data_IF_913875878505
#
_entry.id   IF_913875878505
#
_cell.length_a   1.000
_cell.length_b   1.000
_cell.length_c   1.000
_cell.angle_alpha   90.00
_cell.angle_beta   90.00
_cell.angle_gamma   90.00
#
_symmetry.space_group_name_H-M   'P 1'
#
loop_
_entity.id
_entity.type
_entity.pdbx_description
1 polymer ?
#
# COMPACT_ATOMS: atom_id res chain seq x y z
N UNK A 1 -17.16 -5.52 -7.00
CA UNK A 1 -16.50 -5.43 -8.22
C UNK A 1 -16.32 -6.70 -9.53
N UNK A 2 -16.35 -6.76 -10.42
CA UNK A 2 -16.02 -7.86 -11.65
C UNK A 2 -14.83 -7.26 -11.90
N UNK A 3 -13.58 -8.18 -11.85
CA UNK A 3 -12.44 -6.98 -12.43
C UNK A 3 -12.13 -7.37 -13.38
N UNK A 4 -12.72 -8.22 -14.63
CA UNK A 4 -12.36 -8.32 -15.76
C UNK A 4 -12.71 -7.01 -16.66
N UNK A 5 -11.32 -7.04 -18.06
CA UNK A 5 -11.27 -6.27 -18.59
C UNK A 5 -11.41 -4.20 -17.71
N UNK A 6 -11.77 -4.45 -16.69
CA UNK A 6 -10.72 -3.37 -15.65
C UNK A 6 -10.03 -2.53 -15.67
N UNK A 7 -9.95 -1.37 -16.17
CA UNK A 7 -9.03 -0.40 -16.05
C UNK A 7 -8.39 -0.44 -14.32
N UNK A 8 -7.09 -0.51 -13.98
CA UNK A 8 -6.58 -0.24 -13.07
C UNK A 8 -5.06 0.37 -13.12
N UNK A 9 -5.36 1.45 -11.92
CA UNK A 9 -3.98 2.20 -11.92
C UNK A 9 -3.37 1.99 -10.63
N UNK A 10 -1.69 0.97 -10.04
CA UNK A 10 -1.14 0.41 -9.56
C UNK A 10 0.07 1.29 -9.48
N UNK A 11 0.13 2.03 -8.30
CA UNK A 11 1.08 2.07 -7.49
C UNK A 11 2.35 1.63 -7.53
N UNK A 12 3.41 1.60 -7.36
CA UNK A 12 4.52 1.03 -6.92
C UNK A 12 4.92 -0.20 -7.39
N UNK A 13 4.18 -0.52 -8.51
CA UNK A 13 3.97 -1.70 -9.15
C UNK A 13 5.06 -2.64 -9.49
N UNK A 14 6.08 -2.01 -9.53
CA UNK A 14 7.39 -2.92 -9.34
C UNK A 14 8.06 -3.67 -7.82
N UNK A 15 7.95 -3.26 -7.03
CA UNK A 15 7.38 -3.68 -5.10
C UNK A 15 6.94 -4.83 -5.36
N UNK A 16 7.51 -5.59 -4.14
CA UNK A 16 7.26 -7.01 -3.82
C UNK A 16 5.81 -7.20 -3.91
N UNK A 17 5.08 -6.41 -2.78
CA UNK A 17 3.51 -6.23 -3.15
C UNK A 17 3.41 -6.37 -4.44
N UNK A 18 3.45 -4.89 -5.11
CA UNK A 18 3.23 -4.81 -6.28
C UNK A 18 3.02 -5.32 -7.31
N UNK A 19 4.22 -6.27 -7.78
CA UNK A 19 4.80 -7.20 -9.20
C UNK A 19 3.24 -8.41 -8.98
N UNK A 20 3.21 -9.10 -7.38
CA UNK A 20 2.66 -9.79 -7.02
C UNK A 20 1.07 -9.39 -7.25
N UNK A 21 0.37 -8.39 -7.23
CA UNK A 21 -0.54 -7.78 -7.37
C UNK A 21 -0.59 -7.69 -8.55
N UNK A 22 0.36 -7.20 -9.60
CA UNK A 22 0.05 -6.98 -11.11
C UNK A 22 -0.07 -8.37 -11.64
N UNK A 23 0.44 -9.23 -11.26
CA UNK A 23 0.15 -10.69 -11.91
C UNK A 23 -0.89 -11.14 -11.68
N UNK A 24 -1.76 -11.30 -10.20
CA UNK A 24 -2.78 -11.19 -9.99
C UNK A 24 -3.97 -11.18 -10.71
N UNK A 25 -4.10 -9.31 -10.89
CA UNK A 25 -4.69 -8.71 -11.74
C UNK A 25 -4.73 -9.03 -13.18
N UNK A 26 -3.54 -8.99 -13.20
CA UNK A 26 -3.64 -9.73 -15.12
C UNK A 26 -4.49 -11.13 -15.38
N UNK A 27 -4.12 -11.84 -14.35
CA UNK A 27 -4.82 -13.06 -14.43
C UNK A 27 -6.08 -13.18 -14.30
N UNK A 28 -7.01 -12.00 -13.45
CA UNK A 28 -8.38 -11.38 -13.38
C UNK A 28 -8.99 -11.03 -14.69
N UNK A 29 -7.94 -10.74 -15.76
CA UNK A 29 -8.11 -10.10 -17.06
C UNK A 29 -8.43 -8.54 -16.46
N UNK A 30 -7.65 -7.69 -15.72
CA UNK A 30 -7.62 -6.69 -15.47
C UNK A 30 -6.62 -5.88 -16.62
N UNK A 31 -6.98 -4.77 -17.00
CA UNK A 31 -5.76 -3.72 -17.75
C UNK A 31 -5.37 -2.65 -16.97
N UNK A 32 -3.78 -2.62 -17.15
CA UNK A 32 -3.25 -2.21 -15.73
C UNK A 32 -2.60 -0.84 -16.42
N UNK A 33 -2.52 -0.01 -15.43
CA UNK A 33 -1.42 1.34 -15.53
C UNK A 33 -0.69 0.90 -14.69
N UNK A 34 0.77 0.46 -14.55
CA UNK A 34 1.92 0.05 -14.14
C UNK A 34 2.65 1.54 -13.70
N UNK A 35 2.24 2.09 -12.19
CA UNK A 35 3.35 3.24 -11.83
C UNK A 35 4.32 2.83 -10.93
N UNK A 36 5.57 3.47 -11.47
CA UNK A 36 7.00 3.62 -10.08
C UNK A 36 7.65 4.17 -11.32
N UNK A 37 9.21 4.40 -10.89
CA UNK A 37 10.06 5.29 -10.82
C UNK A 37 11.03 4.34 -11.91
N UNK A 38 10.82 3.11 -11.75
CA UNK A 38 12.03 2.20 -12.98
C UNK A 38 11.92 1.53 -14.04
N UNK A 39 11.84 2.13 -14.87
CA UNK A 39 10.97 1.79 -16.32
C UNK A 39 11.63 0.62 -16.59
N UNK A 40 12.42 0.22 -16.54
CA UNK A 40 13.18 -1.19 -17.32
C UNK A 40 12.53 -2.17 -16.13
N UNK A 41 12.06 -1.57 -15.00
CA UNK A 41 11.95 -3.39 -13.55
C UNK A 41 10.21 -2.81 -14.36
N UNK A 42 9.80 -1.45 -14.75
CA UNK A 42 8.23 -1.71 -15.06
C UNK A 42 8.41 -2.46 -16.27
N UNK A 43 8.88 -2.45 -17.18
CA UNK A 43 8.77 -2.79 -18.64
C UNK A 43 9.31 -4.56 -18.58
N UNK A 44 10.18 -4.34 -17.64
CA UNK A 44 10.47 -6.22 -16.83
C UNK A 44 8.76 -6.88 -16.64
N UNK A 45 8.28 -6.31 -15.64
CA UNK A 45 7.12 -6.83 -15.26
C UNK A 45 5.82 -6.97 -16.31
N UNK A 46 5.72 -5.50 -17.21
CA UNK A 46 4.72 -5.67 -18.09
C UNK A 46 4.85 -6.72 -19.05
N UNK A 47 6.15 -7.08 -19.12
CA UNK A 47 6.34 -8.41 -20.33
C UNK A 47 5.85 -9.67 -19.49
N UNK A 48 6.06 -9.78 -18.28
CA UNK A 48 5.60 -11.41 -17.21
C UNK A 48 4.24 -11.52 -17.28
N UNK A 49 3.54 -10.38 -17.85
CA UNK A 49 1.75 -10.45 -17.20
C UNK A 49 1.52 -11.16 -18.40
N UNK A 50 0.30 -11.94 -18.02
CA UNK A 50 -0.90 -12.02 -18.94
C UNK A 50 -1.03 -10.78 -20.11
N UNK A 51 -1.09 -11.13 -21.23
CA UNK A 51 -1.50 -9.96 -22.61
C UNK A 51 -0.89 -9.07 -21.93
N UNK A 52 0.23 -8.96 -22.42
CA UNK A 52 1.19 -7.67 -22.10
C UNK A 52 0.97 -6.50 -22.99
N UNK A 53 0.62 -6.90 -24.04
CA UNK A 53 -0.24 -5.85 -25.28
C UNK A 53 -1.14 -4.75 -24.48
N UNK A 54 -1.88 -5.23 -23.37
CA UNK A 54 -2.89 -4.84 -22.75
C UNK A 54 -2.90 -3.91 -21.59
N UNK A 55 -1.46 -4.01 -21.00
CA UNK A 55 -1.03 -3.51 -19.88
C UNK A 55 -0.10 -2.05 -20.37
N UNK A 56 0.04 -1.34 -19.80
CA UNK A 56 0.74 -0.09 -19.73
C UNK A 56 1.95 0.60 -18.74
N UNK A 57 2.69 1.19 -19.04
CA UNK A 57 3.89 1.27 -17.78
C UNK A 57 3.74 3.41 -17.78
N UNK A 58 3.61 3.77 -16.37
CA UNK A 58 4.31 5.58 -16.31
C UNK A 58 5.65 5.18 -15.75
N UNK A 59 6.80 5.65 -16.30
CA UNK A 59 7.80 5.82 -15.17
C UNK A 59 8.36 6.94 -14.61
N UNK A 60 7.32 7.25 -13.23
CA UNK A 60 7.38 8.70 -12.43
C UNK A 60 7.61 8.57 -11.13
N UNK A 61 8.47 9.70 -10.71
CA UNK A 61 8.44 9.64 -9.40
C UNK A 61 7.40 10.18 -8.77
N UNK A 62 6.76 9.93 -8.18
CA UNK A 62 5.48 10.48 -7.29
C UNK A 62 5.78 11.52 -6.14
N UNK A 63 6.58 11.74 -6.16
CA UNK A 63 7.05 12.27 -4.80
C UNK A 63 7.22 14.09 -5.21
N UNK A 64 7.63 13.94 -6.98
CA UNK A 64 7.86 15.33 -7.11
C UNK A 64 6.44 15.92 -8.07
N UNK A 65 6.41 17.39 -7.91
CA UNK A 65 4.99 17.56 -8.89
C UNK A 65 4.79 17.41 -10.14
N UNK A 66 6.10 16.88 -10.68
CA UNK A 66 5.83 17.05 -12.30
C UNK A 66 5.19 15.40 -12.72
N UNK A 67 5.89 14.45 -12.05
CA UNK A 67 5.27 13.02 -12.10
C UNK A 67 4.12 13.23 -11.15
N UNK A 68 3.43 13.69 -10.48
CA UNK A 68 2.24 13.27 -10.30
C UNK A 68 1.25 14.23 -11.15
N UNK A 69 1.57 15.60 -12.23
CA UNK A 69 0.88 15.87 -12.73
C UNK A 69 0.73 15.18 -14.40
N UNK A 70 2.34 14.46 -14.57
CA UNK A 70 2.26 13.56 -15.79
C UNK A 70 1.14 12.44 -15.36
N UNK A 71 0.75 11.26 -14.51
CA UNK A 71 -0.19 10.86 -14.00
C UNK A 71 -1.31 11.50 -14.22
N UNK A 72 -1.68 12.66 -13.36
CA UNK A 72 -3.26 13.07 -13.65
C UNK A 72 -3.37 13.44 -15.35
N UNK A 73 -2.30 13.95 -16.22
CA UNK A 73 -2.52 14.03 -17.16
C UNK A 73 -3.07 12.67 -18.18
N UNK A 74 -1.95 11.72 -17.86
CA UNK A 74 -2.23 10.53 -18.42
C UNK A 74 -3.71 9.96 -18.25
N UNK A 75 -4.05 10.14 -16.80
CA UNK A 75 -5.51 9.50 -16.51
C UNK A 75 -6.38 10.29 -17.07
N UNK A 76 -6.37 11.51 -17.16
CA UNK A 76 -7.01 12.30 -17.83
C UNK A 76 -7.51 11.78 -19.34
N UNK A 77 -6.33 11.62 -20.13
CA UNK A 77 -6.23 11.54 -21.56
C UNK A 77 -7.00 9.99 -21.48
N UNK A 78 -6.45 9.36 -21.27
CA UNK A 78 -7.27 8.33 -20.99
C UNK A 78 -8.54 8.12 -20.89
N UNK A 79 -9.17 9.02 -20.00
CA UNK A 79 -10.88 8.85 -20.12
C UNK A 79 -11.50 9.55 -20.85
N UNK A 80 -10.74 10.56 -21.93
CA UNK A 80 -11.31 10.79 -23.23
C UNK A 80 -10.99 10.38 -23.96
N UNK A 81 -10.00 9.36 -24.45
CA UNK A 81 -10.13 7.74 -25.58
C UNK A 81 -10.95 6.81 -25.41
N UNK A 82 -11.96 6.73 -24.23
CA UNK A 82 -13.02 5.64 -23.65
C UNK A 82 -11.93 4.58 -22.77
N UNK A 83 -10.70 4.85 -22.66
CA UNK A 83 -10.12 3.96 -21.24
C UNK A 83 -9.86 4.62 -20.07
N UNK A 84 -11.18 5.02 -19.93
CA UNK A 84 -11.05 5.52 -17.82
C UNK A 84 -11.05 4.69 -17.30
N UNK A 85 -10.03 5.15 -16.18
CA UNK A 85 -9.61 4.02 -14.51
C UNK A 85 -10.86 3.75 -14.08
N UNK A 86 -11.16 2.01 -13.67
CA UNK A 86 -12.21 2.13 -12.96
C UNK A 86 -11.66 1.67 -11.49
N UNK A 87 -10.24 1.64 -11.45
CA UNK A 87 -9.81 1.39 -9.89
C UNK A 87 -8.03 2.25 -9.84
N UNK A 88 -8.61 2.74 -8.57
CA UNK A 88 -6.81 3.51 -8.30
C UNK A 88 -6.63 2.46 -6.84
N UNK A 89 -5.03 1.91 -7.32
CA UNK A 89 -4.72 1.23 -6.07
C UNK A 89 -3.24 1.82 -5.64
N UNK A 90 -3.48 2.37 -4.86
CA UNK A 90 -2.34 3.47 -3.61
C UNK A 90 -1.56 2.54 -2.98
N UNK A 91 -0.40 1.55 -3.28
CA UNK A 91 0.85 0.63 -3.05
C UNK A 91 1.62 1.40 -3.19
N UNK A 92 2.43 2.03 -3.33
CA UNK A 92 3.52 2.69 -3.45
C UNK A 92 3.68 3.31 -1.84
N UNK A 93 4.76 3.24 -1.50
CA UNK A 93 5.43 3.20 -0.07
C UNK A 93 6.70 3.01 0.26
N UNK A 94 6.90 3.42 1.42
CA UNK A 94 8.55 3.13 1.80
C UNK A 94 8.54 2.41 3.49
N UNK A 95 9.01 1.99 4.20
CA UNK A 95 9.23 1.87 5.49
C UNK A 95 10.78 1.53 5.93
N UNK A 96 10.99 2.03 7.13
CA UNK A 96 12.45 2.38 7.80
C UNK A 96 12.18 1.96 8.73
N UNK A 97 13.09 0.93 9.22
CA UNK A 97 13.32 0.08 10.24
C UNK A 97 14.50 0.72 10.81
N UNK A 98 14.49 1.86 11.98
CA UNK A 98 15.09 2.49 12.86
C UNK A 98 13.92 3.26 14.11
N UNK A 99 15.42 3.28 15.34
CA UNK A 99 14.63 4.38 16.15
C UNK A 99 14.67 6.03 15.53
N UNK A 100 13.51 6.38 16.09
CA UNK A 100 13.54 7.97 15.47
C UNK A 100 14.89 8.77 15.72
N UNK A 101 15.60 8.69 16.61
CA UNK A 101 16.76 9.15 17.02
C UNK A 101 17.80 8.99 16.30
N UNK A 102 17.78 7.77 15.12
CA UNK A 102 19.08 6.99 14.02
C UNK A 102 18.62 7.98 12.95
N UNK A 103 17.10 8.99 13.07
CA UNK A 103 16.68 8.99 11.54
C UNK A 103 17.07 10.77 11.28
N UNK A 104 17.61 11.05 9.95
CA UNK A 104 17.18 12.30 9.32
C UNK A 104 16.07 12.47 8.78
N UNK A 105 16.25 14.24 8.93
CA UNK A 105 15.08 15.00 8.62
C UNK A 105 14.16 14.55 7.39
N UNK A 106 15.34 14.09 6.34
CA UNK A 106 15.05 14.17 5.00
C UNK A 106 14.08 12.78 4.86
N UNK A 107 14.86 11.56 5.26
CA UNK A 107 14.12 10.32 5.42
C UNK A 107 13.03 10.29 6.29
N UNK A 108 12.65 10.88 7.06
CA UNK A 108 10.98 11.32 7.85
C UNK A 108 10.18 11.92 6.78
N UNK A 109 10.43 12.67 6.17
CA UNK A 109 9.74 13.57 5.05
C UNK A 109 9.90 13.49 3.84
N UNK A 110 10.63 11.96 3.19
CA UNK A 110 9.88 11.04 2.22
C UNK A 110 9.32 10.05 2.39
N UNK A 111 8.90 9.74 3.75
CA UNK A 111 8.24 8.41 4.44
C UNK A 111 6.97 9.18 4.12
N UNK A 112 6.87 10.19 4.88
CA UNK A 112 5.52 11.03 5.30
C UNK A 112 5.33 11.56 3.96
N UNK A 113 5.62 11.91 2.90
CA UNK A 113 5.08 12.41 1.71
C UNK A 113 4.36 11.12 0.74
N UNK A 114 5.35 9.96 0.66
CA UNK A 114 5.08 8.84 0.11
C UNK A 114 3.97 7.83 0.15
N UNK A 115 3.83 7.87 1.84
CA UNK A 115 2.72 7.04 2.42
C UNK A 115 1.61 7.99 2.77
N UNK A 116 1.57 9.14 2.89
CA UNK A 116 0.65 9.33 3.36
C UNK A 116 -0.16 10.95 2.07
N UNK A 117 1.17 11.96 1.50
CA UNK A 117 0.84 12.97 1.14
C UNK A 117 0.57 12.53 -0.33
N UNK A 118 1.11 11.47 -1.14
CA UNK A 118 0.81 11.41 -2.45
C UNK A 118 -0.51 10.55 -2.50
N UNK A 119 -0.69 9.22 -1.78
CA UNK A 119 -1.90 8.88 -1.71
C UNK A 119 -3.43 9.56 -1.84
N UNK A 120 -2.83 10.53 -0.97
CA UNK A 120 -4.14 11.81 -0.46
C UNK A 120 -4.71 12.90 -1.93
N UNK A 121 -3.25 13.27 -2.37
CA UNK A 121 -2.99 14.21 -3.45
C UNK A 121 -3.76 13.41 -5.16
N UNK A 122 -2.98 11.74 -5.08
CA UNK A 122 -3.77 11.11 -5.98
C UNK A 122 -5.27 10.42 -6.10
N UNK A 123 -5.80 10.83 -4.93
CA UNK A 123 -7.29 10.78 -4.22
C UNK A 123 -8.09 11.80 -5.46
N UNK A 124 -7.57 12.61 -4.76
CA UNK A 124 -7.80 13.78 -4.78
C UNK A 124 -7.85 14.46 -6.16
N UNK A 125 -7.17 13.82 -6.98
CA UNK A 125 -6.97 13.81 -8.56
C UNK A 125 -7.60 12.77 -9.13
N UNK A 126 -7.65 11.73 -8.81
CA UNK A 126 -8.70 10.44 -8.97
C UNK A 126 -9.95 10.93 -9.27
N UNK A 127 -10.72 11.65 -8.15
CA UNK A 127 -12.15 12.05 -8.10
C UNK A 127 -12.85 12.17 -9.25
N UNK A 128 -11.61 13.07 -9.90
CA UNK A 128 -12.02 14.17 -10.80
C UNK A 128 -12.22 13.47 -12.20
N UNK A 129 -11.60 12.33 -12.56
CA UNK A 129 -11.25 11.27 -13.52
C UNK A 129 -11.85 10.24 -13.55
N UNK A 130 -12.18 9.24 -12.56
CA UNK A 130 -12.06 7.97 -11.90
C UNK A 130 -13.61 7.17 -12.97
N UNK A 131 -13.80 6.19 -13.29
CA UNK A 131 -15.27 5.70 -13.83
C UNK A 131 -15.79 5.39 -12.63
N UNK A 132 -17.32 5.63 -12.83
CA UNK A 132 -18.11 5.61 -12.01
C UNK A 132 -19.29 4.38 -12.42
N UNK A 133 -18.94 3.14 -11.22
CA UNK A 133 -18.85 3.50 -10.35
C UNK A 133 -17.17 3.09 -10.35
N UNK A 134 -16.46 3.25 -9.44
CA UNK A 134 -15.34 3.37 -9.07
C UNK A 134 -14.17 3.37 -8.08
N UNK A 135 -13.52 2.32 -7.53
CA UNK A 135 -13.08 2.34 -6.32
C UNK A 135 -11.10 2.99 -6.10
N UNK A 136 -11.26 3.74 -4.87
CA UNK A 136 -9.80 4.02 -4.76
C UNK A 136 -9.49 2.76 -3.36
N UNK A 137 -8.46 2.05 -3.70
CA UNK A 137 -8.28 1.18 -2.72
C UNK A 137 -7.30 1.53 -2.16
N UNK A 138 -6.51 1.67 -0.59
CA UNK A 138 -5.37 2.13 -0.20
C UNK A 138 -4.54 0.92 0.52
N UNK A 139 -3.25 0.32 0.21
CA UNK A 139 -2.56 -0.60 0.74
C UNK A 139 -1.73 -0.24 2.25
N UNK A 140 -2.37 -0.34 3.10
CA UNK A 140 -2.21 0.54 4.78
C UNK A 140 -0.96 -0.52 5.30
N UNK A 141 -0.79 -1.06 6.51
CA UNK A 141 -0.62 -1.73 7.37
C UNK A 141 -1.11 -2.65 8.73
N UNK A 142 -0.53 -3.21 8.83
CA UNK A 142 -1.41 -3.69 10.59
C UNK A 142 -0.54 -2.58 11.83
N UNK A 143 0.46 -2.31 11.18
CA UNK A 143 1.18 -1.26 12.25
C UNK A 143 0.42 0.14 12.01
N UNK A 144 -0.63 0.52 11.47
CA UNK A 144 -1.45 1.64 11.06
C UNK A 144 -2.54 1.37 12.32
N UNK A 145 -2.19 0.44 13.09
CA UNK A 145 -3.40 0.09 14.21
C UNK A 145 -2.62 0.11 15.86
N UNK A 146 -1.40 -0.21 15.00
CA UNK A 146 -0.44 -0.52 16.20
C UNK A 146 0.73 -0.06 16.30
N UNK A 147 1.41 1.09 17.33
CA UNK A 147 2.82 1.50 17.26
C UNK A 147 3.31 0.52 17.50
N UNK A 148 4.48 1.04 16.77
CA UNK A 148 5.39 -0.53 17.18
C UNK A 148 6.99 0.36 16.74
N UNK A 149 7.59 -0.32 18.12
CA UNK A 149 9.37 0.46 18.47
C UNK A 149 9.78 0.40 16.49
N UNK A 150 11.02 1.21 16.52
CA UNK A 150 11.56 1.16 15.35
C UNK A 150 10.77 1.86 13.73
N UNK A 151 9.96 1.53 14.00
CA UNK A 151 8.60 2.00 12.86
C UNK A 151 7.60 3.33 13.54
N UNK A 152 8.18 3.80 14.15
CA UNK A 152 7.13 5.00 14.64
C UNK A 152 6.76 6.21 13.73
N UNK A 153 7.58 6.50 13.03
CA UNK A 153 7.09 7.12 12.09
C UNK A 153 5.87 6.18 10.77
N UNK A 154 6.73 5.37 10.16
CA UNK A 154 5.86 4.38 9.44
C UNK A 154 4.33 3.99 10.05
N UNK A 155 4.38 4.01 11.46
CA UNK A 155 3.36 3.58 11.86
C UNK A 155 2.50 4.51 12.06
N UNK A 156 2.74 6.00 12.43
CA UNK A 156 1.86 7.04 12.54
C UNK A 156 1.47 7.13 10.76
N UNK A 157 2.36 7.09 9.70
CA UNK A 157 1.80 7.35 8.37
C UNK A 157 0.63 6.32 7.91
N UNK A 158 0.41 4.87 8.23
CA UNK A 158 0.14 4.32 7.91
C UNK A 158 -1.80 4.30 8.67
N UNK A 159 -1.87 4.29 10.08
CA UNK A 159 -2.54 5.24 10.63
C UNK A 159 -3.49 6.13 10.39
N UNK A 160 -2.54 7.24 9.60
CA UNK A 160 -3.35 8.64 9.01
C UNK A 160 -3.92 7.82 7.53
N UNK A 161 -3.31 6.89 7.11
CA UNK A 161 -3.95 6.59 5.59
C UNK A 161 -5.11 5.84 5.89
N UNK A 162 -4.90 5.37 7.09
CA UNK A 162 -6.42 3.98 7.19
C UNK A 162 -7.37 5.50 7.71
N UNK A 163 -7.08 6.59 8.50
CA UNK A 163 -8.12 7.33 8.98
C UNK A 163 -8.63 8.08 7.57
N UNK A 164 -7.80 8.85 6.65
CA UNK A 164 -8.08 9.28 5.51
C UNK A 164 -9.00 8.37 4.66
N UNK A 165 -8.74 7.07 4.55
CA UNK A 165 -9.85 6.34 3.67
C UNK A 165 -10.95 6.21 4.27
N UNK A 166 -11.30 6.10 5.51
CA UNK A 166 -12.06 6.08 6.62
C UNK A 166 -13.31 7.38 6.26
N UNK A 167 -12.76 8.34 6.36
CA UNK A 167 -13.25 9.35 5.73
C UNK A 167 -13.71 10.18 4.29
N UNK A 168 -12.79 9.65 3.57
CA UNK A 168 -13.08 10.07 2.76
C UNK A 168 -14.35 8.70 1.75
N UNK A 169 -14.30 7.60 2.65
CA UNK A 169 -15.64 6.88 2.04
C UNK A 169 -17.07 7.20 2.50
N UNK A 170 -16.82 7.88 3.68
CA UNK A 170 -18.09 8.62 4.06
C UNK A 170 -18.28 10.29 3.38
N UNK A 171 -17.39 10.55 2.79
CA UNK A 171 -17.39 11.92 2.09
C UNK A 171 -18.19 11.63 0.81
N UNK A 172 -17.51 10.60 -0.13
CA UNK A 172 -18.07 10.38 -0.93
C UNK A 172 -19.52 9.06 -0.87
N UNK A 173 -19.72 9.43 0.11
CA UNK A 173 -21.46 8.58 -0.12
C UNK A 173 -22.35 9.14 -1.24
N UNK A 174 -22.70 8.58 -1.91
CA UNK A 174 -23.60 8.52 -3.06
C UNK A 174 -23.08 8.71 -4.25
N UNK A 175 -22.14 9.22 -4.86
CA UNK A 175 -20.92 9.24 -5.48
C UNK A 175 -20.74 8.37 -6.31
N UNK A 176 -21.30 6.71 -5.96
CA UNK A 176 -20.98 5.87 -6.75
C UNK A 176 -19.17 5.65 -6.97
N UNK A 177 -18.35 6.41 -5.83
CA UNK A 177 -16.99 6.24 -6.15
C UNK A 177 -16.67 5.60 -3.98
N UNK A 178 -15.93 4.70 -4.42
CA UNK A 178 -15.78 3.84 -2.60
C UNK A 178 -14.64 4.13 -2.72
N UNK A 179 -14.21 4.18 -1.33
CA UNK A 179 -12.59 4.31 -0.74
C UNK A 179 -12.59 3.20 0.37
N UNK A 180 -11.65 2.16 0.00
CA UNK A 180 -11.29 1.29 0.45
C UNK A 180 -9.92 1.06 1.09
N UNK A 181 -9.51 0.38 2.32
CA UNK A 181 -8.71 0.24 2.87
C UNK A 181 -7.94 -0.82 3.04
N UNK A 182 -6.87 -2.04 2.73
CA UNK A 182 -6.67 -2.81 3.34
C UNK A 182 -4.99 -2.95 4.08
N UNK A 183 -5.11 -3.45 5.26
CA UNK A 183 -4.19 -3.67 6.18
C UNK A 183 -3.13 -5.20 6.49
N UNK A 184 -2.17 -5.27 5.32
CA UNK A 184 -1.19 -6.51 5.53
C UNK A 184 -0.09 -6.30 6.64
N UNK A 185 -0.02 -7.50 7.05
CA UNK A 185 1.06 -7.71 8.19
C UNK A 185 2.25 -7.94 7.60
N UNK A 186 3.02 -8.38 8.01
CA UNK A 186 5.00 -8.59 7.52
C UNK A 186 4.44 -9.26 6.20
N UNK A 187 4.82 -8.77 5.18
CA UNK A 187 5.17 -9.24 4.23
C UNK A 187 6.48 -9.52 3.39
N UNK A 188 6.33 -11.16 3.28
CA UNK A 188 8.10 -11.36 2.57
C UNK A 188 8.43 -10.45 1.67
N UNK A 189 8.77 -9.57 1.16
CA UNK A 189 9.58 -8.79 0.40
C UNK A 189 11.08 -8.81 0.07
N UNK A 190 11.16 -8.75 -1.36
CA UNK A 190 12.86 -8.53 -1.56
C UNK A 190 13.33 -7.98 -0.98
N UNK A 191 12.60 -6.22 -1.46
CA UNK A 191 13.04 -5.26 -0.58
C UNK A 191 13.12 -4.79 1.40
N UNK A 192 12.70 -6.01 1.89
CA UNK A 192 12.61 -6.00 3.25
C UNK A 192 14.37 -6.32 3.27
N UNK A 193 14.45 -5.02 4.50
CA UNK A 193 15.77 -5.08 5.17
C UNK A 193 15.96 -6.56 5.96
N UNK A 194 17.32 -7.13 5.82
CA UNK A 194 17.43 -8.44 6.45
C UNK A 194 17.27 -8.30 7.54
N UNK A 195 17.66 -7.28 8.62
CA UNK A 195 17.62 -7.24 10.03
C UNK A 195 16.06 -7.06 10.68
N UNK A 196 14.92 -7.19 9.57
CA UNK A 196 13.74 -7.38 9.68
C UNK A 196 12.70 -8.19 9.81
N UNK A 197 13.72 -9.30 8.72
CA UNK A 197 13.52 -10.74 8.26
C UNK A 197 13.58 -11.08 9.46
N UNK A 198 15.39 -11.19 10.17
CA UNK A 198 15.64 -12.26 11.11
C UNK A 198 15.07 -11.59 12.49
N UNK A 199 14.54 -10.26 12.71
CA UNK A 199 13.75 -10.05 13.89
C UNK A 199 12.55 -10.63 13.83
N UNK A 200 11.53 -10.43 13.13
CA UNK A 200 10.74 -11.60 12.70
C UNK A 200 10.26 -13.42 13.21
N UNK A 201 12.08 -13.90 12.75
CA UNK A 201 11.83 -15.05 12.87
C UNK A 201 12.37 -15.03 14.27
N UNK A 202 13.36 -14.20 14.96
CA UNK A 202 13.51 -14.45 15.95
C UNK A 202 12.07 -14.10 17.41
N UNK A 203 11.26 -13.30 16.79
CA UNK A 203 10.17 -12.85 17.47
C UNK A 203 8.82 -13.96 17.54
N UNK A 204 9.07 -15.12 16.87
CA UNK A 204 7.78 -16.14 15.70
C UNK A 204 7.05 -15.52 15.66
N UNK A 205 6.97 -14.16 14.62
CA UNK A 205 5.87 -13.30 13.98
C UNK A 205 5.84 -14.07 12.79
N UNK A 206 4.33 -14.16 12.65
CA UNK A 206 3.95 -14.81 11.07
C UNK A 206 4.36 -13.43 10.57
N UNK A 207 4.79 -14.46 8.93
CA UNK A 207 4.99 -13.72 7.39
C UNK A 207 3.74 -14.13 6.51
N UNK A 208 3.33 -13.30 5.41
CA UNK A 208 2.84 -13.60 5.11
C UNK A 208 3.37 -13.59 3.07
N UNK A 209 3.20 -13.82 2.09
CA UNK A 209 3.93 -14.49 1.32
C UNK A 209 2.90 -13.03 0.16
N UNK A 210 3.52 -12.43 -0.72
CA UNK A 210 3.16 -10.91 -1.50
C UNK A 210 2.21 -11.76 -2.55
N UNK A 211 2.35 -13.04 -3.05
CA UNK A 211 0.91 -13.37 -3.51
C UNK A 211 0.07 -14.16 -2.92
N UNK A 212 0.10 -13.82 -1.60
CA UNK A 212 -1.31 -14.20 -0.52
C UNK A 212 -1.78 -13.14 -0.21
N UNK A 213 -1.13 -12.12 -0.02
CA UNK A 213 -1.35 -10.61 0.09
C UNK A 213 -2.10 -10.08 -1.32
N UNK A 214 -1.59 -10.26 -2.24
CA UNK A 214 -2.46 -9.94 -3.59
C UNK A 214 -3.99 -10.56 -3.68
N UNK A 215 -3.99 -12.04 -3.12
CA UNK A 215 -5.45 -12.48 -3.16
C UNK A 215 -6.54 -11.57 -2.55
N UNK A 216 -5.79 -11.18 -1.25
CA UNK A 216 -6.61 -10.60 -0.16
C UNK A 216 -7.27 -9.61 -0.47
N UNK A 217 -6.22 -8.84 -1.58
CA UNK A 217 -6.33 -7.20 -2.29
C UNK A 217 -7.64 -7.97 -3.13
N UNK A 218 -7.48 -8.68 -4.16
CA UNK A 218 -8.30 -9.10 -5.02
C UNK A 218 -9.49 -9.14 -4.83
N UNK A 219 -9.60 -10.26 -3.78
CA UNK A 219 -10.91 -10.05 -2.39
C UNK A 219 -11.47 -8.96 -1.97
N UNK A 220 -10.72 -8.27 -1.72
CA UNK A 220 -10.92 -6.54 -0.97
C UNK A 220 -11.96 -6.13 -1.51
N UNK A 221 -11.19 -6.15 -3.51
CA UNK A 221 -12.39 -5.41 -3.98
C UNK A 221 -12.99 -6.11 -4.68
N UNK A 222 -13.16 -7.37 -5.28
CA UNK A 222 -14.18 -7.86 -5.63
C UNK A 222 -15.36 -7.77 -4.62
N UNK A 223 -15.49 -7.86 -3.31
CA UNK A 223 -16.14 -7.93 -2.05
C UNK A 223 -16.87 -6.28 -1.91
N UNK A 224 -15.70 -5.28 -2.50
CA UNK A 224 -15.66 -4.16 -1.84
C UNK A 224 -16.02 -3.57 -0.63
N UNK A 225 -15.18 -4.65 0.12
CA UNK A 225 -15.09 -4.42 1.55
C UNK A 225 -14.61 -2.84 2.14
N UNK A 226 -15.04 -2.02 2.70
CA UNK A 226 -14.24 -0.68 3.31
C UNK A 226 -13.41 -0.31 3.68
N UNK A 227 -13.28 -1.40 5.24
CA UNK A 227 -11.63 -2.04 5.65
C UNK A 227 -11.51 -3.51 5.84
N UNK A 228 -10.16 -3.87 5.48
CA UNK A 228 -10.16 -5.23 5.69
C UNK A 228 -8.10 -5.44 6.42
N UNK A 229 -8.69 -5.59 8.03
CA UNK A 229 -7.17 -6.25 8.21
C UNK A 229 -6.76 -7.83 7.77
N UNK A 230 -5.62 -8.00 7.79
CA UNK A 230 -4.98 -9.08 7.26
C UNK A 230 -4.78 -10.01 8.92
N UNK A 231 -4.32 -10.92 8.80
CA UNK A 231 -3.81 -11.46 9.67
C UNK A 231 -4.46 -12.18 10.81
N UNK A 232 -4.03 -13.23 11.54
CA UNK A 232 -4.30 -13.75 12.84
C UNK A 232 -3.12 -13.93 13.58
N UNK A 233 -3.06 -13.53 14.99
CA UNK A 233 -3.94 -12.68 15.64
C UNK A 233 -3.91 -11.43 15.73
N UNK A 234 -3.28 -10.49 14.42
CA UNK A 234 -3.00 -9.32 14.51
C UNK A 234 -4.37 -8.11 14.30
N UNK A 235 -5.71 -8.95 13.93
CA UNK A 235 -6.63 -8.48 13.49
C UNK A 235 -7.69 -8.13 15.32
N UNK A 236 -7.28 -8.66 16.41
CA UNK A 236 -7.56 -8.92 17.49
C UNK A 236 -6.47 -7.99 18.37
N UNK A 237 -5.38 -7.45 18.21
CA UNK A 237 -4.50 -7.22 18.68
C UNK A 237 -4.72 -5.76 18.45
N UNK A 238 -5.36 -5.21 17.02
CA UNK A 238 -5.57 -4.04 16.72
C UNK A 238 -7.21 -3.35 17.44
N UNK A 239 -7.70 -4.35 17.12
CA UNK A 239 -8.99 -4.02 18.34
C UNK A 239 -8.89 -4.16 20.07
N UNK A 240 -8.01 -4.98 20.54
CA UNK A 240 -7.46 -4.80 22.06
C UNK A 240 -6.89 -3.35 21.83
N UNK A 241 -5.48 -3.25 20.98
CA UNK A 241 -4.92 -1.90 21.52
C UNK A 241 -5.93 -0.29 21.06
N UNK A 242 -6.77 -0.43 20.02
CA UNK A 242 -7.68 0.31 20.63
C UNK A 242 -8.76 0.40 22.27
N UNK A 243 -8.74 -0.81 22.92
CA UNK A 243 -9.43 -0.72 23.66
C UNK A 243 -9.03 -0.95 25.43
N UNK A 244 -7.77 -1.50 24.92
CA UNK A 244 -6.70 -1.43 26.56
C UNK A 244 -5.47 -1.71 25.93
N UNK A 245 -4.94 -0.28 25.74
CA UNK A 245 -3.36 0.11 25.04
C UNK A 245 -2.42 -0.54 25.96
N UNK A 246 -2.60 -0.45 27.62
CA UNK A 246 -1.41 -0.85 27.75
C UNK A 246 -1.40 -2.25 27.97
N UNK A 247 -2.74 -3.32 27.68
CA UNK A 247 -2.08 -4.57 27.45
C UNK A 247 -1.07 -4.79 25.95
N UNK A 248 -1.32 -4.11 24.99
CA UNK A 248 -0.76 -4.62 24.15
C UNK A 248 0.40 -3.77 24.60
N UNK A 249 1.10 -2.70 25.21
CA UNK A 249 2.09 -2.10 25.35
C UNK A 249 2.79 -3.14 26.02
N UNK A 250 2.25 -3.69 27.13
CA UNK A 250 2.98 -4.69 27.57
C UNK A 250 3.62 -6.17 27.15
N UNK A 251 2.79 -6.62 26.18
CA UNK A 251 3.28 -7.34 25.34
C UNK A 251 4.14 -6.99 24.54
N UNK A 252 4.08 -6.07 23.98
CA UNK A 252 5.43 -5.42 23.21
C UNK A 252 6.64 -4.98 24.20
N UNK A 253 6.43 -4.83 24.86
CA UNK A 253 7.60 -4.11 25.76
C UNK A 253 8.20 -5.58 26.45
N UNK A 254 7.53 -6.30 26.77
CA UNK A 254 8.23 -7.98 26.70
C UNK A 254 9.37 -8.40 25.13
N UNK A 255 9.09 -7.85 23.73
CA UNK A 255 9.98 -7.78 22.58
C UNK A 255 10.95 -6.77 22.67
N UNK A 256 10.98 -5.85 23.33
CA UNK A 256 11.71 -4.37 23.43
C UNK A 256 13.40 -4.80 23.15
N UNK A 257 13.95 -5.39 24.29
CA UNK A 257 15.48 -6.21 23.93
C UNK A 257 15.54 -6.69 22.76
N UNK A 258 14.86 -7.72 22.24
CA UNK A 258 15.26 -8.52 20.74
C UNK A 258 15.06 -7.24 19.50
N UNK A 259 13.93 -6.63 19.88
CA UNK A 259 13.80 -5.02 18.75
C UNK A 259 15.17 -4.44 18.52
N UNK A 260 15.28 -3.81 20.16
CA UNK A 260 16.47 -2.83 20.48
C UNK A 260 17.90 -3.33 19.88
N UNK A 261 18.00 -4.41 20.00
CA UNK A 261 19.16 -5.86 19.31
C UNK A 261 19.18 -5.25 17.69
N UNK A 262 18.18 -5.82 16.61
CA UNK A 262 17.90 -5.93 15.32
C UNK A 262 18.03 -4.23 15.13
N UNK A 263 17.72 -3.21 15.80
CA UNK A 263 17.84 -2.16 14.87
C UNK A 263 19.35 -1.30 15.26
N UNK A 264 19.76 -1.72 16.14
CA UNK A 264 21.31 -1.62 16.63
C UNK A 264 22.39 -2.23 15.90
N UNK A 265 21.60 -2.89 15.30
CA UNK A 265 22.76 -4.63 14.09
C UNK A 265 23.60 -3.78 13.27
N UNK A 266 23.52 -2.43 12.41
CA UNK A 266 24.18 -1.87 11.76
C UNK A 266 24.03 -0.40 11.72
N UNK A 267 24.07 0.11 12.61
CA UNK A 267 24.40 1.74 13.03
C UNK A 267 25.80 2.05 12.48
#
# INVERSE_FOLDING_TARGET
MELKAKHILLTGASGGIGSALALALAEQGANLLLVGRKEAALNELKTSLLRPSEHQILAVDLLTTEGMSELDHTCKQWRTEGRGIDVVINNAGINTFAFLSQRDAKSIQSEVSLNVITPILLTQKAIQWIRRPGIVLNIGSTFGGIGYPGYSVYSATKAALHRFSEAMNRELEGTEIKVLFIAPRATQTASNDLRVKDMNQALGNKTDSPEWVAQQVITTLTQEKPVTWLGWPEKIFVRINNLLPRVVSAAIRKQHATITEFVSKHS
#
